data_IF_776875353701
#
_entry.id   IF_776875353701
#
_cell.length_a   1.000
_cell.length_b   1.000
_cell.length_c   1.000
_cell.angle_alpha   90.00
_cell.angle_beta   90.00
_cell.angle_gamma   90.00
#
_symmetry.space_group_name_H-M   'P 1'
#
loop_
_entity.id
_entity.type
_entity.pdbx_description
1 polymer ?
#
# COMPACT_ATOMS: atom_id res chain seq x y z
N UNK A 1 7.88 19.66 -1.76
CA UNK A 1 8.95 18.22 -1.62
C UNK A 1 8.49 16.92 -2.61
N UNK A 2 9.32 16.79 -3.50
CA UNK A 2 9.23 15.92 -4.18
C UNK A 2 9.11 14.25 -3.71
N UNK A 3 8.34 13.35 -4.46
CA UNK A 3 7.95 12.02 -4.30
C UNK A 3 9.35 11.32 -5.26
N UNK A 4 9.13 10.21 -4.83
CA UNK A 4 10.48 9.39 -5.81
C UNK A 4 9.55 8.41 -6.54
N UNK A 5 9.08 9.25 -7.65
CA UNK A 5 8.41 8.70 -8.82
C UNK A 5 9.06 9.20 -9.83
N UNK A 6 9.32 8.72 -11.13
CA UNK A 6 9.72 8.31 -11.77
C UNK A 6 9.15 8.57 -12.98
N UNK A 7 8.56 9.19 -13.52
CA UNK A 7 7.13 9.24 -14.84
C UNK A 7 7.76 9.54 -16.10
N UNK A 8 8.33 8.86 -16.98
CA UNK A 8 8.75 8.75 -18.11
C UNK A 8 7.66 8.77 -19.21
N UNK A 9 8.30 8.74 -20.55
CA UNK A 9 7.58 8.58 -21.70
C UNK A 9 6.52 7.02 -21.59
N UNK A 10 7.79 6.28 -21.44
CA UNK A 10 7.67 4.71 -21.89
C UNK A 10 7.52 3.74 -20.69
N UNK A 11 7.49 4.25 -19.40
CA UNK A 11 7.97 3.84 -18.02
C UNK A 11 7.41 4.83 -16.77
N UNK A 12 7.26 4.03 -15.80
CA UNK A 12 7.04 4.70 -14.56
C UNK A 12 7.94 3.37 -13.36
N UNK A 13 8.59 4.79 -12.43
CA UNK A 13 9.69 3.83 -11.52
C UNK A 13 8.74 4.15 -10.29
N UNK A 14 8.41 3.61 -9.67
CA UNK A 14 7.28 3.96 -8.05
C UNK A 14 8.43 3.58 -6.72
N UNK A 15 8.98 4.35 -5.44
CA UNK A 15 9.15 4.06 -5.05
C UNK A 15 8.13 4.09 -3.50
N UNK A 16 7.67 3.32 -3.10
CA UNK A 16 6.71 3.39 -1.91
C UNK A 16 6.98 2.67 -0.37
N UNK A 17 6.31 3.13 0.26
CA UNK A 17 5.59 2.21 1.62
C UNK A 17 4.23 2.34 1.74
N UNK A 18 4.14 1.21 2.66
CA UNK A 18 2.59 1.20 2.77
C UNK A 18 2.71 0.46 4.13
N UNK A 19 1.82 0.87 4.83
CA UNK A 19 1.64 0.35 6.31
C UNK A 19 0.17 -0.45 6.54
N UNK A 20 0.44 -1.58 7.71
CA UNK A 20 -0.20 -2.79 7.35
C UNK A 20 -0.60 -2.43 9.05
N UNK A 21 -1.53 -2.40 9.51
CA UNK A 21 -2.82 -2.39 10.82
C UNK A 21 -3.80 -3.38 10.70
N UNK A 22 -2.81 -4.71 11.89
CA UNK A 22 -3.90 -5.47 11.92
C UNK A 22 -4.49 -5.21 13.62
N UNK A 23 -6.11 -5.00 13.86
CA UNK A 23 -6.30 -5.39 14.93
C UNK A 23 -7.66 -5.83 14.76
N UNK A 24 -7.57 -6.86 15.61
CA UNK A 24 -8.66 -7.71 16.53
C UNK A 24 -8.97 -8.37 15.32
N UNK A 25 -7.62 -8.82 14.75
CA UNK A 25 -7.88 -9.78 13.54
C UNK A 25 -8.48 -9.40 12.56
N UNK A 26 -8.46 -8.04 12.32
CA UNK A 26 -8.77 -7.16 11.01
C UNK A 26 -7.99 -6.52 10.64
N UNK A 27 -7.26 -6.79 9.28
CA UNK A 27 -6.35 -5.49 8.64
C UNK A 27 -7.17 -4.62 7.97
N UNK A 28 -6.53 -3.18 8.06
CA UNK A 28 -7.11 -2.31 7.47
C UNK A 28 -6.61 -1.95 5.78
N UNK A 29 -7.38 -2.19 4.90
CA UNK A 29 -7.36 -1.97 3.48
C UNK A 29 -7.78 -0.64 2.74
N UNK A 30 -7.18 -0.31 1.84
CA UNK A 30 -7.88 0.71 0.89
C UNK A 30 -8.03 0.27 -0.70
N UNK A 31 -9.27 0.83 -1.39
CA UNK A 31 -9.40 0.93 -3.07
C UNK A 31 -10.21 1.88 -3.31
N UNK A 32 -9.95 2.36 -4.57
CA UNK A 32 -10.46 3.01 -5.16
C UNK A 32 -11.93 2.95 -5.11
N UNK A 33 -13.20 3.52 -4.70
CA UNK A 33 -14.49 3.25 -4.93
C UNK A 33 -14.98 2.39 -5.96
N UNK A 34 -14.48 2.62 -7.49
CA UNK A 34 -14.80 2.08 -8.53
C UNK A 34 -13.85 0.38 -8.99
N UNK A 35 -12.75 -0.20 -7.98
CA UNK A 35 -12.18 -0.95 -8.30
C UNK A 35 -12.81 -2.13 -7.08
N UNK A 36 -12.03 -3.25 -7.22
CA UNK A 36 -12.72 -4.13 -7.10
C UNK A 36 -11.19 -4.57 -5.94
N UNK A 37 -9.78 -3.86 -6.53
CA UNK A 37 -8.35 -4.77 -5.79
C UNK A 37 -8.31 -3.55 -4.94
N UNK A 38 -8.32 -4.27 -3.73
CA UNK A 38 -7.64 -3.87 -2.12
C UNK A 38 -6.34 -3.81 -2.37
N UNK A 39 -5.65 -2.80 -1.30
CA UNK A 39 -4.50 -2.94 -1.11
C UNK A 39 -4.08 -2.42 0.21
N UNK A 40 -2.62 -1.90 0.40
CA UNK A 40 -2.34 -1.38 2.22
C UNK A 40 -2.48 0.19 1.79
N UNK A 41 -2.75 0.69 2.77
CA UNK A 41 -2.67 2.30 3.02
C UNK A 41 -1.28 3.13 3.17
N UNK A 42 -0.80 3.68 1.96
CA UNK A 42 0.85 4.04 2.51
C UNK A 42 0.63 5.29 1.31
N UNK A 43 2.13 5.71 0.40
CA UNK A 43 1.92 6.70 -0.46
C UNK A 43 3.62 6.42 -0.92
N UNK A 44 4.12 7.45 -1.83
CA UNK A 44 5.23 7.56 -2.48
C UNK A 44 6.07 8.25 -1.03
N UNK A 45 7.41 7.38 -0.95
CA UNK A 45 8.55 8.22 -0.35
C UNK A 45 9.20 9.51 -1.35
N UNK A 46 8.52 10.35 -0.03
CA UNK A 46 9.28 11.96 -0.30
C UNK A 46 10.74 11.73 -0.31
N UNK A 47 11.56 12.43 -1.17
CA UNK A 47 12.79 13.13 -0.76
C UNK A 47 13.39 13.42 0.40
N UNK A 48 13.87 12.89 1.46
CA UNK A 48 15.20 13.27 2.22
C UNK A 48 13.78 12.80 3.77
N UNK A 49 12.62 12.05 3.40
CA UNK A 49 12.20 11.35 4.38
C UNK A 49 12.43 9.82 4.75
N UNK A 50 12.41 9.75 6.10
CA UNK A 50 12.54 8.03 6.44
C UNK A 50 10.96 7.43 6.18
N UNK A 51 11.13 6.13 5.70
CA UNK A 51 9.63 5.15 5.84
C UNK A 51 9.10 5.74 6.60
N UNK A 52 9.37 5.65 8.10
CA UNK A 52 8.85 5.79 8.78
C UNK A 52 8.00 7.46 8.76
N UNK A 53 8.55 8.34 8.09
CA UNK A 53 8.23 9.65 8.33
C UNK A 53 7.22 9.60 6.88
N UNK A 54 7.50 9.10 6.08
CA UNK A 54 6.40 9.03 4.82
C UNK A 54 5.18 8.16 5.24
N UNK A 55 5.44 7.14 6.10
CA UNK A 55 4.39 6.49 6.74
C UNK A 55 3.43 7.75 7.73
N UNK A 56 3.67 8.10 8.42
CA UNK A 56 3.09 9.05 9.17
C UNK A 56 1.96 10.46 8.72
N UNK A 57 2.98 11.27 7.48
CA UNK A 57 2.76 12.19 6.52
C UNK A 57 1.30 11.10 5.89
N UNK A 58 1.42 10.04 5.09
CA UNK A 58 0.10 9.89 4.13
C UNK A 58 -1.00 9.23 5.40
N UNK A 59 -0.45 8.71 6.60
CA UNK A 59 -1.61 8.56 7.08
C UNK A 59 -2.43 9.81 7.94
N UNK A 60 -1.92 10.25 8.12
CA UNK A 60 -2.13 11.80 8.02
C UNK A 60 -3.21 12.93 7.44
N UNK A 61 -2.39 12.57 5.85
CA UNK A 61 -3.15 13.26 5.35
C UNK A 61 -4.55 12.73 4.60
N UNK A 62 -4.34 11.23 4.16
CA UNK A 62 -5.20 10.18 4.23
C UNK A 62 -6.81 10.09 4.79
N UNK A 63 -6.05 10.03 6.13
CA UNK A 63 -6.71 9.28 7.53
C UNK A 63 -7.18 10.05 8.73
N UNK A 64 -6.18 11.20 8.71
CA UNK A 64 -5.97 12.08 9.72
C UNK A 64 -5.87 11.23 10.85
N UNK A 65 -5.16 10.33 10.94
CA UNK A 65 -4.72 9.41 11.90
C UNK A 65 -2.93 9.48 12.59
N UNK A 66 -2.63 9.30 13.83
CA UNK A 66 -1.47 9.22 14.01
C UNK A 66 -1.21 7.81 14.26
N UNK A 67 0.33 7.09 13.99
CA UNK A 67 0.28 6.35 14.05
C UNK A 67 1.82 5.66 14.66
N UNK A 68 2.26 5.18 14.76
CA UNK A 68 3.47 4.72 14.79
C UNK A 68 4.01 3.60 14.32
N UNK A 69 5.25 3.67 13.38
CA UNK A 69 5.57 2.53 12.49
C UNK A 69 6.30 1.43 13.43
N UNK A 70 6.27 0.21 13.05
CA UNK A 70 7.17 -0.86 13.73
C UNK A 70 8.00 -1.80 12.16
N UNK A 71 7.62 -2.63 13.28
CA UNK A 71 8.67 -3.46 11.66
C UNK A 71 8.40 -3.01 10.62
N UNK A 72 9.86 -3.81 9.81
CA UNK A 72 9.61 -4.22 8.46
C UNK A 72 8.93 -5.70 8.02
N UNK A 73 7.81 -5.61 7.38
CA UNK A 73 7.62 -6.73 7.14
C UNK A 73 8.11 -7.58 5.99
N UNK A 74 8.19 -7.07 4.92
CA UNK A 74 8.50 -7.35 3.58
C UNK A 74 9.10 -6.09 2.39
N UNK A 75 9.86 -6.76 1.64
CA UNK A 75 9.57 -5.69 0.39
C UNK A 75 9.88 -6.45 -0.99
N UNK A 76 9.06 -5.29 -1.35
CA UNK A 76 7.98 -6.11 -3.11
C UNK A 76 8.69 -5.47 -4.39
N UNK A 77 9.25 -6.26 -5.29
CA UNK A 77 9.30 -5.56 -6.11
C UNK A 77 7.77 -6.26 -7.54
N UNK A 78 7.29 -4.92 -7.35
CA UNK A 78 6.08 -5.15 -8.15
C UNK A 78 6.02 -4.66 -9.76
N UNK A 79 5.63 -4.98 -10.52
CA UNK A 79 5.50 -4.82 -11.87
C UNK A 79 4.40 -4.55 -12.20
N UNK A 80 3.73 -3.53 -12.42
CA UNK A 80 1.81 -3.63 -13.07
C UNK A 80 1.95 -2.13 -14.10
N UNK A 81 0.50 -2.26 -14.47
CA UNK A 81 0.58 -1.66 -15.35
C UNK A 81 -0.29 -0.28 -15.01
N UNK A 82 0.68 1.00 -15.14
CA UNK A 82 0.59 2.36 -14.79
C UNK A 82 -0.32 3.06 -16.03
N UNK A 83 -1.59 2.88 -16.31
CA UNK A 83 -2.18 3.25 -17.19
C UNK A 83 -2.07 2.36 -18.54
N UNK A 84 -1.48 3.50 -19.76
CA UNK A 84 -0.53 2.53 -21.07
C UNK A 84 0.91 2.44 -20.86
N UNK A 85 1.66 2.52 -19.63
CA UNK A 85 2.88 2.47 -19.41
C UNK A 85 3.44 1.36 -18.35
N UNK A 86 4.09 0.55 -18.08
CA UNK A 86 4.57 -0.42 -17.46
C UNK A 86 5.10 0.33 -16.23
N UNK A 87 4.95 0.15 -15.10
CA UNK A 87 5.61 0.18 -14.10
C UNK A 87 6.24 -0.78 -13.02
N UNK A 88 7.57 -0.15 -12.34
CA UNK A 88 8.34 -0.86 -11.74
C UNK A 88 8.66 -0.12 -10.48
N UNK A 89 7.98 -0.57 -9.44
CA UNK A 89 7.88 -0.43 -8.48
C UNK A 89 8.54 -1.16 -7.34
N UNK A 90 9.25 -0.62 -6.18
CA UNK A 90 10.17 -0.93 -5.31
C UNK A 90 8.63 -0.58 -4.08
N UNK A 91 8.34 -1.35 -3.36
CA UNK A 91 7.52 -1.34 -1.90
C UNK A 91 7.83 -1.86 -0.85
N UNK A 92 8.55 -1.15 0.38
CA UNK A 92 7.93 -1.59 1.45
C UNK A 92 7.27 -1.89 2.50
N UNK A 93 6.85 -2.75 2.95
CA UNK A 93 5.39 -2.76 4.21
C UNK A 93 6.18 -3.40 5.77
N UNK A 94 5.90 -2.02 6.21
CA UNK A 94 5.86 -1.48 7.65
C UNK A 94 4.90 -2.12 8.31
N UNK A 95 5.04 -2.99 9.40
CA UNK A 95 4.02 -2.95 10.44
C UNK A 95 3.72 -1.26 11.08
N UNK A 96 2.31 -1.42 11.45
CA UNK A 96 1.59 -0.20 11.78
C UNK A 96 0.98 -0.07 12.75
N UNK A 97 0.78 0.74 13.79
CA UNK A 97 0.31 1.06 15.48
C UNK A 97 -0.38 2.35 15.12
N UNK A 98 -1.83 2.36 15.84
CA UNK A 98 -2.50 3.38 15.55
C UNK A 98 -2.42 4.13 17.19
N UNK A 99 -1.91 5.19 17.40
CA UNK A 99 -1.41 5.26 18.20
C UNK A 99 -2.69 5.78 19.77
N UNK A 100 -3.99 5.79 19.05
CA UNK A 100 -5.10 5.97 19.45
C UNK A 100 -5.84 4.74 18.64
N UNK A 101 -6.44 3.70 19.27
CA UNK A 101 -7.24 3.33 18.68
C UNK A 101 -8.67 3.26 18.07
N UNK A 102 -8.90 4.88 18.77
CA UNK A 102 -10.66 5.02 18.78
C UNK A 102 -10.18 6.39 17.77
N UNK A 103 -9.36 6.29 16.98
CA UNK A 103 -8.96 7.70 16.00
C UNK A 103 -9.72 7.05 14.29
N UNK A 104 -10.06 6.23 14.18
CA UNK A 104 -10.80 5.66 12.93
C UNK A 104 -11.82 4.84 13.53
N UNK A 105 -12.82 4.94 12.29
CA UNK A 105 -14.27 3.63 12.40
C UNK A 105 -13.51 2.54 12.46
N UNK A 106 -14.60 1.64 13.38
CA UNK A 106 -14.12 0.34 13.75
C UNK A 106 -15.13 -0.33 12.65
N UNK A 107 -15.44 -0.13 11.86
CA UNK A 107 -16.20 -0.65 11.26
C UNK A 107 -17.09 0.18 9.87
N UNK A 108 -17.21 -0.26 8.59
CA UNK A 108 -17.96 -0.16 7.44
C UNK A 108 -17.37 0.94 6.65
N UNK A 109 -17.34 1.41 5.59
CA UNK A 109 -16.46 1.83 4.78
C UNK A 109 -16.45 3.21 4.91
N UNK A 110 -15.26 4.09 5.43
CA UNK A 110 -14.58 5.43 5.36
C UNK A 110 -13.54 5.56 4.32
N UNK A 111 -13.74 7.04 4.11
CA UNK A 111 -13.70 7.85 2.95
C UNK A 111 -12.35 8.92 3.28
N UNK A 112 -11.22 8.61 2.41
CA UNK A 112 -10.15 9.94 2.40
C UNK A 112 -9.86 9.89 0.80
N UNK A 113 -8.73 10.62 0.94
CA UNK A 113 -7.95 10.98 -0.05
C UNK A 113 -6.65 10.96 -0.80
N UNK A 114 -6.23 10.61 -1.71
CA UNK A 114 -4.78 10.87 -1.84
C UNK A 114 -4.46 12.11 -3.02
N UNK A 115 -3.60 13.28 -3.03
CA UNK A 115 -3.37 14.50 -3.49
C UNK A 115 -2.23 13.58 -4.40
N UNK A 116 -2.32 13.41 -5.97
CA UNK A 116 -1.47 13.38 -6.54
C UNK A 116 -1.03 14.53 -7.19
N UNK A 117 -1.19 15.60 -6.85
CA UNK A 117 -0.29 16.93 -7.43
C UNK A 117 -1.19 17.86 -7.98
N UNK A 118 -1.96 17.26 -9.09
CA UNK A 118 -2.97 17.79 -9.89
C UNK A 118 -4.12 17.28 -9.63
N UNK A 119 -4.54 15.96 -9.44
CA UNK A 119 -5.55 14.66 -9.46
C UNK A 119 -5.57 14.16 -8.04
N UNK A 120 -6.74 14.37 -7.37
CA UNK A 120 -7.00 14.00 -6.27
C UNK A 120 -8.11 13.09 -6.79
N UNK A 121 -7.23 12.17 -5.74
CA UNK A 121 -7.92 10.29 -6.12
C UNK A 121 -9.11 10.20 -4.40
N UNK A 122 -10.22 9.17 -4.71
CA UNK A 122 -10.64 9.26 -3.70
C UNK A 122 -10.23 7.60 -3.14
N UNK A 123 -10.65 7.65 -2.02
CA UNK A 123 -10.04 6.21 -1.52
C UNK A 123 -10.74 5.93 -0.48
N UNK A 124 -11.63 3.94 -0.66
CA UNK A 124 -12.35 4.15 0.34
C UNK A 124 -11.57 3.18 1.22
N UNK A 125 -11.84 2.92 2.45
CA UNK A 125 -11.27 2.34 4.03
C UNK A 125 -11.78 1.60 4.43
N UNK A 126 -11.48 0.31 4.98
CA UNK A 126 -12.53 -0.68 5.55
C UNK A 126 -11.58 -1.84 5.93
N UNK A 127 -11.91 -2.60 7.18
CA UNK A 127 -11.35 -3.32 7.50
C UNK A 127 -11.87 -5.01 7.31
N UNK A 128 -10.95 -5.38 6.73
CA UNK A 128 -11.11 -6.84 6.17
C UNK A 128 -10.54 -8.16 7.16
N UNK A 129 -11.27 -9.12 7.71
CA UNK A 129 -11.27 -10.18 8.62
C UNK A 129 -9.73 -10.53 7.81
N UNK A 130 -8.42 -10.76 8.84
CA UNK A 130 -7.53 -11.62 7.76
C UNK A 130 -7.99 -12.89 7.44
N UNK A 131 -8.76 -13.71 7.55
CA UNK A 131 -9.26 -14.98 7.36
C UNK A 131 -9.96 -14.42 5.91
N UNK A 132 -10.26 -13.57 5.67
CA UNK A 132 -11.28 -13.25 4.38
C UNK A 132 -10.63 -12.61 3.05
N UNK A 133 -9.26 -12.67 3.74
CA UNK A 133 -8.29 -11.96 2.43
C UNK A 133 -7.99 -12.84 1.35
N UNK A 134 -8.49 -14.52 1.39
CA UNK A 134 -8.54 -15.65 0.43
C UNK A 134 -9.62 -15.33 -0.45
N UNK A 135 -10.47 -14.66 -0.17
CA UNK A 135 -11.97 -14.12 -1.03
C UNK A 135 -12.00 -13.28 -1.70
N UNK A 136 -11.44 -11.98 -1.40
CA UNK A 136 -11.09 -10.93 -2.11
C UNK A 136 -9.78 -10.31 -2.86
N UNK A 137 -9.41 -9.76 -4.05
CA UNK A 137 -8.51 -9.46 -4.99
C UNK A 137 -7.71 -8.85 -4.13
N UNK A 138 -6.57 -8.96 -3.54
CA UNK A 138 -5.53 -8.31 -2.27
C UNK A 138 -4.26 -7.98 -3.51
N UNK A 139 -3.83 -6.86 -3.67
CA UNK A 139 -2.30 -6.19 -4.51
C UNK A 139 -1.32 -5.98 -3.53
N UNK A 140 -0.02 -6.92 -3.60
CA UNK A 140 0.22 -8.09 -3.95
C UNK A 140 -0.52 -8.90 -3.45
N UNK A 141 -0.51 -9.89 -3.59
CA UNK A 141 -1.19 -11.37 -3.25
C UNK A 141 -0.40 -11.92 -2.36
N UNK A 142 0.85 -11.41 -2.85
CA UNK A 142 1.77 -12.65 -1.02
C UNK A 142 1.37 -11.69 -0.13
N UNK A 143 1.49 -10.19 0.19
CA UNK A 143 0.99 -9.74 1.44
C UNK A 143 -0.24 -10.73 2.75
N UNK A 144 -1.33 -11.18 1.17
CA UNK A 144 -2.37 -11.66 1.89
C UNK A 144 -2.07 -12.90 2.68
N UNK A 145 -0.95 -13.46 1.72
CA UNK A 145 -0.42 -15.03 2.27
C UNK A 145 0.04 -14.58 3.36
N UNK A 146 1.42 -13.12 3.48
CA UNK A 146 2.21 -13.68 4.61
C UNK A 146 1.28 -13.15 5.85
N UNK A 147 -0.13 -12.29 6.11
CA UNK A 147 -0.62 -12.13 7.11
C UNK A 147 -1.58 -13.25 7.36
N UNK A 148 -2.10 -14.08 5.94
CA UNK A 148 -2.81 -15.34 6.70
C UNK A 148 -1.79 -16.20 7.73
N UNK A 149 -0.80 -16.40 7.17
CA UNK A 149 0.39 -17.47 7.71
C UNK A 149 0.89 -17.08 9.08
N UNK A 150 0.36 -15.92 9.25
CA UNK A 150 1.01 -15.68 10.37
C UNK A 150 2.97 -15.09 10.79
N UNK A 151 3.52 -14.91 9.81
CA UNK A 151 4.87 -14.60 9.76
C UNK A 151 5.66 -13.60 10.36
N UNK A 152 6.29 -13.65 10.44
CA UNK A 152 7.11 -12.70 11.52
C UNK A 152 8.53 -12.25 11.14
N UNK A 153 9.13 -13.27 10.05
CA UNK A 153 10.02 -12.94 8.97
C UNK A 153 10.44 -11.72 8.36
N UNK A 154 11.18 -10.90 7.82
CA UNK A 154 11.11 -10.20 6.75
C UNK A 154 11.37 -11.29 5.02
N UNK A 155 10.32 -11.02 4.62
CA UNK A 155 9.76 -11.18 3.18
C UNK A 155 10.20 -10.77 2.33
N UNK A 156 10.82 -11.54 0.94
CA UNK A 156 11.19 -10.76 0.07
C UNK A 156 10.63 -11.51 -1.32
N UNK A 157 9.56 -10.30 -1.75
CA UNK A 157 8.76 -11.34 -3.21
C UNK A 157 8.73 -10.18 -4.55
N UNK A 158 8.39 -10.87 -5.38
CA UNK A 158 8.48 -10.24 -6.69
C UNK A 158 6.96 -10.55 -7.19
N UNK A 159 6.45 -9.79 -7.43
CA UNK A 159 4.41 -9.79 -8.24
C UNK A 159 4.72 -9.15 -9.27
N UNK A 160 4.79 -9.68 -10.52
CA UNK A 160 4.33 -9.65 -12.02
C UNK A 160 3.03 -9.27 -12.50
N UNK A 161 2.08 -8.54 -12.19
CA UNK A 161 0.74 -8.61 -13.36
C UNK A 161 0.78 -9.02 -14.73
N UNK A 162 1.84 -8.53 -15.16
CA UNK A 162 1.94 -8.76 -16.55
C UNK A 162 1.84 -10.30 -16.77
N UNK A 163 1.22 -10.92 -17.64
CA UNK A 163 1.06 -12.17 -17.95
C UNK A 163 2.22 -12.66 -18.89
N UNK A 164 2.61 -12.03 -19.76
CA UNK A 164 4.21 -12.38 -20.41
C UNK A 164 5.04 -11.63 -19.99
N UNK A 165 6.58 -12.13 -20.39
CA UNK A 165 7.83 -11.34 -19.41
C UNK A 165 7.55 -9.38 -19.51
N UNK A 166 8.27 -9.31 -18.25
CA UNK A 166 8.22 -7.60 -18.62
C UNK A 166 8.04 -6.76 -19.33
N UNK A 167 7.72 -6.01 -19.82
CA UNK A 167 7.94 -5.36 -21.26
C UNK A 167 9.25 -4.90 -21.85
N UNK A 168 10.04 -4.85 -21.20
CA UNK A 168 11.06 -4.30 -20.84
C UNK A 168 12.74 -4.95 -21.05
N UNK A 169 12.10 -6.61 -21.09
CA UNK A 169 13.30 -7.00 -20.57
C UNK A 169 13.98 -7.68 -22.02
N UNK A 170 14.48 -7.15 -22.73
CA UNK A 170 14.75 -7.22 -24.28
C UNK A 170 16.33 -7.47 -23.89
#
# INVERSE_FOLDING_TARGET
>A
MRDLIFKEENFVFSYRVAGVIVQNGRVLMQKEPHDDGHAFPGGHVTLGETHAQTLRREFQEELHADITAGRLMSVGEVFFPWGKRPCHQICLYYEVTLDDPGQMPSAGVFHGWDDLGNERVNLDFLWVDVKDLPRIPVYPPQMAQYLIEGREDVMHFIYNEFEEAIPWTN
#
